data_IF_870823956441
#
_entry.id   IF_870823956441
#
_cell.length_a   1.000
_cell.length_b   1.000
_cell.length_c   1.000
_cell.angle_alpha   90.00
_cell.angle_beta   90.00
_cell.angle_gamma   90.00
#
_symmetry.space_group_name_H-M   'P 1'
#
loop_
_entity.id
_entity.type
_entity.pdbx_description
1 polymer ?
#
# COMPACT_ATOMS: atom_id res chain seq x y z
N UNK A 1 -19.40 30.11 32.49
CA UNK A 1 -19.40 31.52 32.13
C UNK A 1 -19.88 31.53 30.86
N UNK A 2 -21.35 31.86 30.99
CA UNK A 2 -21.86 33.09 30.88
C UNK A 2 -21.94 33.47 28.97
N UNK A 3 -23.21 33.91 28.90
CA UNK A 3 -24.52 34.76 29.11
C UNK A 3 -25.03 35.00 27.28
N UNK A 4 -25.92 34.21 27.01
CA UNK A 4 -27.49 35.37 27.21
C UNK A 4 -27.05 36.74 26.51
N UNK A 5 -28.33 36.74 25.57
CA UNK A 5 -29.10 37.93 24.45
C UNK A 5 -29.30 37.76 23.16
N UNK A 6 -30.41 37.48 22.69
CA UNK A 6 -31.61 38.45 22.69
C UNK A 6 -31.79 39.17 21.02
N UNK A 7 -32.18 39.40 20.50
CA UNK A 7 -33.23 40.41 20.09
C UNK A 7 -34.27 40.40 19.10
N UNK A 8 -35.31 40.47 19.07
CA UNK A 8 -36.53 40.28 18.48
C UNK A 8 -36.79 41.82 17.75
N UNK A 9 -37.09 42.20 16.20
CA UNK A 9 -37.68 43.45 15.41
C UNK A 9 -38.73 43.30 15.44
N UNK A 10 -39.53 44.21 16.27
CA UNK A 10 -40.42 45.24 15.72
C UNK A 10 -41.63 45.21 14.75
N UNK A 11 -42.78 45.84 15.26
CA UNK A 11 -43.93 46.70 14.86
C UNK A 11 -45.03 45.84 13.41
N UNK A 12 -45.56 46.74 13.45
CA UNK A 12 -46.82 48.04 14.42
C UNK A 12 -48.15 47.49 14.54
N UNK A 13 -48.54 48.38 15.30
CA UNK A 13 -49.91 49.15 15.86
C UNK A 13 -51.02 49.93 15.21
N UNK A 14 -52.03 50.00 14.49
CA UNK A 14 -52.12 51.06 14.20
C UNK A 14 -53.83 51.74 15.06
N UNK A 15 -53.86 52.93 14.80
CA UNK A 15 -54.88 53.59 15.90
C UNK A 15 -56.38 53.30 15.22
N UNK A 16 -57.43 53.97 16.07
CA UNK A 16 -58.59 54.36 15.61
C UNK A 16 -58.72 55.41 15.98
N UNK A 17 -59.75 55.85 15.02
CA UNK A 17 -60.38 57.70 14.95
C UNK A 17 -62.12 57.78 15.93
N UNK A 18 -61.63 58.46 17.00
CA UNK A 18 -62.60 59.08 17.63
C UNK A 18 -63.26 59.90 16.51
N UNK A 19 -64.71 59.89 16.10
CA UNK A 19 -66.13 61.57 16.02
C UNK A 19 -67.16 61.36 16.71
N UNK A 20 -67.15 62.76 17.86
CA UNK A 20 -67.88 63.35 18.58
C UNK A 20 -69.30 63.53 18.03
N UNK A 21 -70.58 63.30 17.87
CA UNK A 21 -71.56 64.41 18.37
C UNK A 21 -72.19 65.63 18.04
N UNK A 22 -72.79 65.95 17.05
CA UNK A 22 -74.15 66.96 17.78
C UNK A 22 -74.97 66.74 16.75
N UNK A 23 -76.24 66.84 16.97
CA UNK A 23 -77.23 67.51 17.97
C UNK A 23 -78.29 67.21 17.88
N UNK A 24 -79.35 67.21 18.61
CA UNK A 24 -80.46 66.79 18.41
C UNK A 24 -81.10 68.26 18.41
N UNK A 25 -82.69 68.41 17.91
CA UNK A 25 -83.22 69.26 18.08
C UNK A 25 -84.75 68.64 18.21
N UNK A 26 -84.92 69.11 19.81
CA UNK A 26 -86.41 68.81 20.06
C UNK A 26 -87.62 68.27 19.76
N UNK A 27 -88.08 67.35 20.45
CA UNK A 27 -89.46 67.41 21.05
C UNK A 27 -90.33 66.69 19.83
N UNK A 28 -90.74 65.08 20.01
CA UNK A 28 -92.17 64.82 20.32
C UNK A 28 -92.16 63.94 21.73
N UNK A 29 -92.16 64.36 23.37
CA UNK A 29 -91.97 63.30 24.72
C UNK A 29 -92.90 63.23 24.31
N UNK A 30 -94.12 63.17 24.02
CA UNK A 30 -95.71 62.03 23.87
C UNK A 30 -95.70 60.94 23.14
N UNK A 31 -95.15 61.38 21.80
CA UNK A 31 -95.08 60.27 20.90
C UNK A 31 -93.65 59.27 21.46
N UNK A 32 -92.97 59.72 22.01
CA UNK A 32 -91.70 58.97 22.53
C UNK A 32 -92.32 58.18 23.94
N UNK A 33 -92.99 58.90 24.78
CA UNK A 33 -93.69 57.87 25.90
C UNK A 33 -94.39 56.54 25.19
N UNK A 34 -95.42 56.86 24.11
CA UNK A 34 -95.92 55.79 23.87
C UNK A 34 -94.79 54.88 22.69
N UNK A 35 -94.36 55.32 21.60
CA UNK A 35 -92.99 54.62 21.08
C UNK A 35 -92.22 53.76 22.51
N UNK A 36 -92.07 54.55 23.16
CA UNK A 36 -91.26 53.89 24.34
C UNK A 36 -91.95 52.85 25.28
N UNK A 37 -93.34 52.90 25.51
CA UNK A 37 -93.82 51.61 25.87
C UNK A 37 -94.27 50.66 25.19
N UNK A 38 -94.57 50.86 23.51
CA UNK A 38 -94.46 49.95 22.53
C UNK A 38 -93.26 48.93 21.88
N UNK A 39 -92.14 50.53 22.64
CA UNK A 39 -90.79 49.75 22.31
C UNK A 39 -90.02 48.68 23.77
N UNK A 40 -91.14 49.20 24.93
CA UNK A 40 -90.34 48.44 25.85
C UNK A 40 -91.13 47.14 26.09
N UNK A 41 -92.44 47.27 25.75
CA UNK A 41 -93.18 45.77 25.68
C UNK A 41 -92.78 44.81 24.17
N UNK A 42 -92.29 45.45 23.11
CA UNK A 42 -91.42 45.01 21.94
C UNK A 42 -90.34 44.25 21.99
N UNK A 43 -89.49 44.91 23.20
CA UNK A 43 -88.41 44.91 23.61
C UNK A 43 -88.33 43.57 25.05
N UNK A 44 -89.67 43.83 25.57
CA UNK A 44 -89.57 42.15 26.68
C UNK A 44 -90.20 41.11 26.21
N UNK A 45 -90.89 41.04 24.74
CA UNK A 45 -91.48 40.40 24.05
C UNK A 45 -89.98 39.57 23.04
N UNK A 46 -89.26 40.04 22.58
CA UNK A 46 -88.07 39.98 21.71
C UNK A 46 -86.28 40.07 22.40
N UNK A 47 -86.65 40.31 23.95
CA UNK A 47 -85.05 40.53 25.04
C UNK A 47 -85.01 38.79 25.14
N UNK A 48 -86.11 37.77 25.59
CA UNK A 48 -85.37 36.24 25.77
C UNK A 48 -85.04 35.58 24.67
N UNK A 49 -85.57 35.84 23.05
CA UNK A 49 -85.25 35.17 22.25
C UNK A 49 -83.93 35.92 21.74
N UNK A 50 -83.58 36.88 21.71
CA UNK A 50 -82.13 37.95 20.97
C UNK A 50 -81.50 37.21 21.90
N UNK A 51 -81.36 37.28 23.46
CA UNK A 51 -80.33 37.05 24.05
C UNK A 51 -80.04 35.72 24.06
N UNK A 52 -80.65 34.79 23.61
CA UNK A 52 -80.56 33.18 23.74
C UNK A 52 -80.17 32.77 22.11
N UNK A 53 -81.02 33.12 21.44
CA UNK A 53 -80.50 32.52 19.54
C UNK A 53 -79.15 33.65 19.11
N UNK A 54 -79.49 34.67 19.21
CA UNK A 54 -78.04 35.30 18.48
C UNK A 54 -76.41 35.14 19.57
N UNK A 55 -76.76 34.46 20.73
CA UNK A 55 -75.34 34.04 21.67
C UNK A 55 -75.57 32.19 21.29
N UNK A 56 -76.69 31.75 20.91
CA UNK A 56 -76.29 30.47 20.49
C UNK A 56 -75.30 30.39 19.20
N UNK A 57 -76.16 31.16 18.25
CA UNK A 57 -75.39 31.26 16.58
C UNK A 57 -74.17 31.53 16.47
N UNK A 58 -74.00 32.41 17.32
CA UNK A 58 -72.83 32.73 17.53
C UNK A 58 -71.67 32.05 18.12
N UNK A 59 -72.07 31.51 19.31
CA UNK A 59 -71.11 30.13 19.63
C UNK A 59 -71.31 28.60 18.93
N UNK A 60 -72.06 29.09 17.75
CA UNK A 60 -72.19 27.62 17.16
C UNK A 60 -71.22 27.73 15.60
N UNK A 61 -70.81 29.18 15.41
CA UNK A 61 -70.10 29.55 14.52
C UNK A 61 -69.04 29.29 14.86
N UNK A 62 -68.37 29.98 16.28
CA UNK A 62 -67.01 29.67 16.98
C UNK A 62 -66.86 28.23 16.93
N UNK A 63 -67.15 27.56 17.50
CA UNK A 63 -67.06 25.69 17.78
C UNK A 63 -67.03 25.08 16.17
N UNK A 64 -68.08 25.39 15.60
CA UNK A 64 -67.56 24.83 13.90
C UNK A 64 -66.19 25.05 13.48
N UNK A 65 -65.91 26.81 13.75
CA UNK A 65 -64.60 27.34 13.29
C UNK A 65 -63.28 26.39 14.07
N UNK A 66 -63.74 26.48 15.34
CA UNK A 66 -62.56 25.34 15.73
C UNK A 66 -62.16 24.26 15.16
N UNK A 67 -63.53 23.46 14.70
CA UNK A 67 -63.59 22.15 14.50
C UNK A 67 -62.66 22.24 13.32
N UNK A 68 -62.64 22.61 12.24
CA UNK A 68 -61.92 23.46 11.07
C UNK A 68 -60.69 23.84 10.89
N UNK A 69 -60.48 24.65 12.39
CA UNK A 69 -59.06 25.19 12.57
C UNK A 69 -58.68 23.51 13.25
N UNK A 70 -59.06 23.15 13.57
CA UNK A 70 -58.74 22.21 14.94
C UNK A 70 -58.04 20.17 13.82
N UNK A 71 -59.07 20.23 12.48
CA UNK A 71 -59.02 19.28 11.84
C UNK A 71 -57.79 19.74 10.35
N UNK A 72 -57.54 21.19 10.60
CA UNK A 72 -56.53 21.44 9.61
C UNK A 72 -55.14 21.70 10.49
N UNK A 73 -55.42 21.81 11.76
CA UNK A 73 -54.03 21.24 11.92
C UNK A 73 -53.46 19.96 12.96
N UNK A 74 -54.70 19.25 12.52
CA UNK A 74 -54.65 17.73 12.62
C UNK A 74 -53.66 16.97 11.07
N UNK A 75 -54.39 17.86 10.16
CA UNK A 75 -54.21 17.19 8.36
C UNK A 75 -51.96 17.85 8.46
N UNK A 76 -51.83 19.34 8.90
CA UNK A 76 -50.74 19.66 8.72
C UNK A 76 -49.06 18.84 9.56
N UNK A 77 -49.73 18.60 10.98
CA UNK A 77 -48.86 18.27 11.86
C UNK A 77 -48.80 16.79 11.55
N UNK A 78 -49.79 15.80 11.21
CA UNK A 78 -49.46 14.40 10.35
C UNK A 78 -48.91 14.21 8.77
N UNK A 79 -48.95 15.36 7.85
CA UNK A 79 -48.03 15.65 6.71
C UNK A 79 -46.24 15.77 7.30
N UNK A 80 -46.38 16.91 8.48
CA UNK A 80 -44.86 17.11 9.12
C UNK A 80 -44.76 15.54 9.04
N UNK A 81 -45.17 14.88 10.20
CA UNK A 81 -44.96 13.71 10.84
C UNK A 81 -44.24 12.71 9.85
N UNK A 82 -45.25 12.65 8.72
CA UNK A 82 -44.87 12.18 7.84
C UNK A 82 -43.83 12.13 6.84
N UNK A 83 -43.76 13.62 6.53
CA UNK A 83 -42.21 13.90 5.99
C UNK A 83 -41.26 13.64 7.12
N UNK A 84 -41.26 13.81 7.91
CA UNK A 84 -40.05 13.37 9.48
C UNK A 84 -39.60 11.82 9.09
N UNK A 85 -40.90 11.51 9.35
CA UNK A 85 -40.45 9.91 8.90
C UNK A 85 -39.72 9.38 7.65
N UNK A 86 -40.39 10.00 6.27
CA UNK A 86 -39.61 9.86 5.39
C UNK A 86 -38.41 10.00 5.66
N UNK A 87 -38.06 11.17 6.15
CA UNK A 87 -36.67 11.70 5.71
C UNK A 87 -35.82 10.72 6.72
N UNK A 88 -36.17 10.32 7.83
CA UNK A 88 -35.42 9.24 8.58
C UNK A 88 -35.24 8.19 8.13
N UNK A 89 -36.55 7.68 7.48
CA UNK A 89 -36.71 5.69 6.63
C UNK A 89 -35.54 6.24 5.81
N UNK A 90 -35.63 7.17 5.05
CA UNK A 90 -35.23 6.90 3.48
C UNK A 90 -33.73 7.61 3.26
N UNK A 91 -34.25 9.50 3.75
CA UNK A 91 -33.03 10.02 3.09
C UNK A 91 -31.62 9.78 4.66
N UNK A 92 -31.97 9.94 5.77
CA UNK A 92 -30.62 9.85 6.38
C UNK A 92 -29.85 8.59 5.91
N UNK A 93 -30.29 7.28 6.11
CA UNK A 93 -29.83 6.10 5.64
C UNK A 93 -28.91 6.05 4.40
N UNK A 94 -29.44 7.04 3.41
CA UNK A 94 -28.63 7.14 2.12
C UNK A 94 -27.59 8.14 2.54
N UNK A 95 -27.90 9.24 3.11
CA UNK A 95 -26.74 9.96 3.50
C UNK A 95 -25.58 9.79 4.08
N UNK A 96 -26.02 8.62 5.09
CA UNK A 96 -24.97 8.32 6.27
C UNK A 96 -24.11 7.19 5.24
N UNK A 97 -25.33 6.55 4.21
CA UNK A 97 -24.12 5.34 3.56
C UNK A 97 -23.48 6.52 2.27
N UNK A 98 -23.44 7.42 1.58
CA UNK A 98 -22.76 8.22 0.67
C UNK A 98 -21.78 8.65 1.47
N UNK A 99 -22.16 9.29 2.79
CA UNK A 99 -21.01 9.80 3.65
C UNK A 99 -19.59 9.02 4.08
N UNK A 100 -20.26 7.82 4.35
CA UNK A 100 -19.21 6.63 4.96
C UNK A 100 -18.60 5.97 4.35
N UNK A 101 -19.10 5.69 3.06
CA UNK A 101 -18.46 4.68 2.08
C UNK A 101 -17.33 5.27 1.32
N UNK A 102 -16.58 6.37 0.97
CA UNK A 102 -15.37 6.79 0.76
C UNK A 102 -14.51 6.64 1.98
N UNK A 103 -14.90 6.71 3.28
CA UNK A 103 -14.21 6.49 4.30
C UNK A 103 -13.62 4.86 4.43
N UNK A 104 -14.81 4.37 4.49
CA UNK A 104 -14.61 3.10 4.81
C UNK A 104 -13.85 2.08 3.69
N UNK A 105 -13.79 2.71 2.40
CA UNK A 105 -13.09 2.45 0.66
C UNK A 105 -11.78 2.60 1.11
N UNK A 106 -11.61 4.08 1.82
CA UNK A 106 -9.74 4.60 2.09
C UNK A 106 -9.36 3.54 3.15
N UNK A 107 -10.09 3.17 4.06
CA UNK A 107 -9.55 2.51 5.51
C UNK A 107 -9.54 1.04 4.58
N UNK A 108 -10.31 0.32 4.13
CA UNK A 108 -10.01 -0.73 3.13
C UNK A 108 -8.53 -0.91 2.47
N UNK A 109 -8.49 0.41 1.68
CA UNK A 109 -7.08 0.72 0.77
C UNK A 109 -5.77 0.41 1.46
N UNK A 110 -5.87 1.37 3.15
CA UNK A 110 -4.84 1.29 3.86
C UNK A 110 -4.32 0.08 4.65
N UNK A 111 -5.65 -0.81 4.99
CA UNK A 111 -5.57 -1.85 5.65
C UNK A 111 -4.84 -3.01 5.02
N UNK A 112 -5.47 -3.25 3.25
CA UNK A 112 -4.98 -4.09 2.13
C UNK A 112 -3.12 -3.70 2.00
N UNK A 113 -2.93 -2.41 1.85
CA UNK A 113 -1.36 -1.79 1.48
C UNK A 113 -0.74 -2.26 2.70
N UNK A 114 -1.16 -2.18 3.99
CA UNK A 114 -0.28 -2.54 5.46
C UNK A 114 -0.05 -3.98 5.30
N UNK A 115 -0.72 -4.58 5.10
CA UNK A 115 -1.38 -6.54 5.33
C UNK A 115 -0.06 -6.92 3.85
N UNK A 116 -0.79 -6.64 2.98
CA UNK A 116 0.32 -6.70 1.07
C UNK A 116 1.80 -6.57 1.35
N UNK A 117 2.16 -5.28 2.54
CA UNK A 117 3.70 -5.06 2.81
C UNK A 117 4.24 -5.79 3.81
N UNK A 118 3.37 -6.35 4.72
CA UNK A 118 4.11 -6.92 5.82
C UNK A 118 4.03 -8.67 5.15
N UNK A 119 2.97 -9.12 4.45
CA UNK A 119 3.39 -10.62 3.24
C UNK A 119 4.31 -10.54 3.01
N UNK A 120 4.70 -9.54 2.03
CA UNK A 120 5.45 -9.05 0.72
C UNK A 120 7.27 -9.05 2.07
N UNK A 121 7.31 -8.36 3.02
CA UNK A 121 8.27 -8.58 4.18
C UNK A 121 8.35 -9.96 4.44
N UNK A 122 7.97 -10.46 5.04
CA UNK A 122 8.09 -12.14 5.30
C UNK A 122 8.39 -13.06 4.44
N UNK A 123 7.59 -12.79 3.17
CA UNK A 123 8.21 -13.59 2.09
C UNK A 123 9.40 -13.14 1.48
N UNK A 124 9.85 -11.67 1.47
CA UNK A 124 10.68 -11.13 0.78
C UNK A 124 12.35 -12.02 1.42
N UNK A 125 12.05 -12.01 3.21
CA UNK A 125 12.74 -12.10 4.36
C UNK A 125 13.12 -13.71 4.07
N UNK A 126 12.01 -14.62 3.81
CA UNK A 126 12.66 -16.44 3.81
C UNK A 126 12.79 -16.38 2.19
N UNK A 127 12.63 -15.93 1.10
CA UNK A 127 12.67 -15.95 -0.55
C UNK A 127 14.50 -15.27 -0.90
N UNK A 128 14.90 -14.40 -0.48
CA UNK A 128 15.86 -13.55 -0.34
C UNK A 128 16.79 -14.42 0.28
N UNK A 129 17.00 -15.70 -0.08
CA UNK A 129 18.12 -16.97 0.92
C UNK A 129 19.54 -16.29 0.74
N UNK A 130 19.75 -15.64 -0.20
CA UNK A 130 21.27 -15.42 0.29
C UNK A 130 21.12 -13.35 -0.10
N UNK A 131 21.94 -12.69 0.77
CA UNK A 131 21.94 -11.32 0.85
C UNK A 131 22.71 -11.01 -0.53
N UNK A 132 22.63 -9.50 -1.40
CA UNK A 132 23.17 -9.63 -2.37
C UNK A 132 24.07 -9.05 -2.29
N UNK A 133 24.94 -8.93 -0.70
CA UNK A 133 26.22 -8.62 -0.61
C UNK A 133 27.20 -10.14 -1.03
N UNK A 134 26.26 -10.96 -0.15
CA UNK A 134 27.21 -12.54 -0.25
C UNK A 134 27.33 -13.00 -1.70
N UNK A 135 26.16 -12.65 -2.25
CA UNK A 135 26.24 -13.11 -3.55
C UNK A 135 27.23 -12.42 -4.93
N UNK A 136 27.50 -11.03 -4.31
CA UNK A 136 28.62 -10.23 -4.89
C UNK A 136 29.61 -10.79 -4.48
N UNK A 137 29.58 -11.03 -3.16
CA UNK A 137 31.09 -11.89 -2.85
C UNK A 137 31.35 -13.35 -3.47
N UNK A 138 30.28 -14.06 -3.42
CA UNK A 138 30.39 -15.61 -4.30
C UNK A 138 30.98 -15.05 -5.90
N UNK A 139 29.98 -14.23 -6.38
CA UNK A 139 30.46 -13.78 -7.90
C UNK A 139 31.74 -13.43 -7.84
N UNK A 140 32.34 -12.84 -7.56
CA UNK A 140 33.34 -12.05 -6.79
C UNK A 140 35.00 -13.14 -7.22
N UNK A 141 34.74 -13.97 -6.06
CA UNK A 141 35.25 -15.35 -6.17
C UNK A 141 35.44 -16.19 -7.29
N UNK A 142 34.09 -16.47 -7.95
CA UNK A 142 34.13 -17.03 -9.21
C UNK A 142 34.89 -16.46 -10.63
N UNK A 143 34.93 -14.96 -10.86
CA UNK A 143 35.44 -14.35 -11.50
C UNK A 143 36.66 -14.45 -11.00
N UNK A 144 37.29 -14.34 -9.96
CA UNK A 144 39.10 -14.88 -9.85
C UNK A 144 39.04 -15.89 -9.92
N UNK A 145 38.32 -16.96 -9.71
CA UNK A 145 38.45 -18.62 -10.76
C UNK A 145 38.77 -18.74 -11.27
N UNK A 146 37.56 -17.96 -12.70
CA UNK A 146 37.65 -17.91 -14.19
C UNK A 146 38.76 -17.35 -14.56
N UNK A 147 39.01 -16.03 -14.00
CA UNK A 147 40.72 -15.54 -15.09
C UNK A 147 41.10 -16.41 -14.15
N UNK A 148 41.74 -16.66 -13.40
CA UNK A 148 43.06 -18.14 -13.11
C UNK A 148 42.84 -19.33 -14.00
N UNK A 149 41.61 -19.65 -14.20
CA UNK A 149 41.76 -20.50 -15.43
C UNK A 149 42.29 -20.55 -16.41
N UNK A 150 41.30 -18.98 -16.86
CA UNK A 150 41.59 -18.84 -18.23
C UNK A 150 43.40 -18.71 -18.70
N UNK A 151 43.98 -17.93 -17.66
CA UNK A 151 45.46 -17.61 -17.53
C UNK A 151 46.28 -18.88 -17.79
N UNK A 152 45.51 -19.93 -16.88
CA UNK A 152 46.10 -21.22 -16.54
C UNK A 152 46.30 -21.98 -18.29
N UNK A 153 44.88 -21.80 -18.80
CA UNK A 153 44.68 -21.98 -20.20
C UNK A 153 45.63 -21.61 -21.31
N UNK A 154 46.00 -20.08 -21.10
CA UNK A 154 46.83 -19.47 -21.48
C UNK A 154 48.42 -19.99 -21.70
N UNK A 155 48.82 -20.33 -20.46
CA UNK A 155 49.85 -20.97 -19.96
C UNK A 155 50.27 -22.25 -20.46
N UNK A 156 49.12 -23.02 -20.29
CA UNK A 156 49.31 -24.47 -21.12
C UNK A 156 49.04 -24.72 -22.73
N UNK A 157 48.47 -23.60 -23.07
CA UNK A 157 48.92 -23.53 -24.92
C UNK A 157 49.72 -23.21 -25.21
N UNK A 158 51.45 -22.09 -24.61
CA UNK A 158 51.93 -22.09 -24.47
C UNK A 158 53.25 -22.76 -24.20
N UNK A 159 52.84 -23.40 -23.44
CA UNK A 159 54.23 -25.14 -22.84
C UNK A 159 53.59 -25.69 -24.13
N UNK A 160 52.53 -26.07 -24.02
CA UNK A 160 52.46 -26.90 -25.09
C UNK A 160 53.10 -26.72 -26.56
N UNK A 161 53.76 -25.77 -26.50
CA UNK A 161 54.74 -25.35 -28.04
C UNK A 161 56.10 -26.09 -28.04
N UNK A 162 56.23 -26.12 -26.22
CA UNK A 162 57.74 -26.43 -26.07
C UNK A 162 58.02 -28.14 -26.12
N UNK A 163 59.19 -28.32 -27.33
CA UNK A 163 59.47 -29.61 -27.56
C UNK A 163 60.70 -30.21 -26.32
N UNK A 164 60.87 -31.44 -26.04
CA UNK A 164 61.97 -32.00 -25.13
C UNK A 164 62.85 -32.36 -26.27
N UNK A 165 63.59 -31.24 -27.26
CA UNK A 165 64.41 -31.25 -27.80
C UNK A 165 65.64 -29.78 -27.22
N UNK A 166 66.92 -29.95 -27.63
CA UNK A 166 67.68 -28.79 -27.33
C UNK A 166 67.31 -27.77 -28.65
N UNK A 167 67.08 -26.92 -28.75
CA UNK A 167 66.95 -25.52 -27.79
C UNK A 167 65.97 -26.02 -26.64
N UNK A 168 65.08 -26.29 -26.68
CA UNK A 168 63.57 -25.67 -26.02
C UNK A 168 63.59 -26.19 -24.94
N UNK A 169 65.09 -26.83 -24.09
CA UNK A 169 64.96 -27.17 -22.88
C UNK A 169 64.95 -25.95 -21.83
N UNK A 170 65.54 -25.19 -22.52
CA UNK A 170 65.88 -23.53 -21.90
C UNK A 170 65.13 -22.86 -21.28
N UNK A 171 64.04 -23.12 -22.48
CA UNK A 171 63.01 -22.28 -22.77
C UNK A 171 62.48 -21.99 -21.22
N UNK A 172 62.11 -20.48 -20.98
CA UNK A 172 61.23 -20.44 -19.79
C UNK A 172 59.62 -21.11 -19.52
N UNK A 173 59.41 -21.66 -18.63
CA UNK A 173 58.24 -22.50 -18.39
C UNK A 173 56.74 -20.99 -18.30
N UNK A 174 55.87 -21.02 -18.81
CA UNK A 174 55.20 -19.86 -18.38
C UNK A 174 54.39 -20.35 -17.49
N UNK A 175 54.28 -19.78 -16.46
CA UNK A 175 53.31 -19.99 -15.07
C UNK A 175 51.70 -20.84 -15.13
N UNK A 176 51.54 -21.66 -14.60
CA UNK A 176 50.30 -22.33 -14.16
C UNK A 176 49.63 -21.78 -12.67
N UNK A 177 48.95 -21.34 -12.45
CA UNK A 177 48.48 -21.31 -11.11
C UNK A 177 47.59 -22.25 -10.32
N UNK A 178 47.99 -22.52 -9.25
CA UNK A 178 47.34 -23.33 -8.20
C UNK A 178 45.40 -23.34 -8.23
N UNK A 179 44.94 -23.86 -7.71
CA UNK A 179 43.36 -23.28 -7.30
C UNK A 179 43.21 -22.58 -6.49
N UNK A 180 44.28 -21.91 -5.21
CA UNK A 180 44.36 -21.06 -4.82
C UNK A 180 44.97 -19.52 -5.88
N UNK A 181 44.87 -19.44 -6.55
CA UNK A 181 45.59 -18.84 -7.72
C UNK A 181 46.96 -18.42 -7.47
N UNK A 182 47.25 -18.95 -6.13
CA UNK A 182 48.99 -18.87 -5.99
C UNK A 182 50.17 -19.51 -6.84
N UNK A 183 51.15 -18.72 -6.94
CA UNK A 183 51.95 -19.76 -7.29
C UNK A 183 52.63 -20.82 -6.72
N UNK A 184 53.19 -22.16 -6.59
CA UNK A 184 53.89 -23.18 -6.31
C UNK A 184 55.54 -22.55 -5.99
N UNK A 185 55.78 -22.62 -4.85
CA UNK A 185 57.15 -22.95 -4.65
C UNK A 185 58.04 -23.22 -5.42
N UNK A 186 57.45 -24.74 -5.67
CA UNK A 186 58.49 -25.42 -6.12
C UNK A 186 58.22 -25.19 -7.74
N UNK A 187 57.82 -24.57 -8.80
CA UNK A 187 57.74 -24.21 -10.20
C UNK A 187 58.85 -24.03 -10.42
N UNK A 188 59.41 -24.70 -11.61
CA UNK A 188 60.71 -25.12 -12.52
C UNK A 188 60.78 -23.83 -13.10
N UNK A 189 62.14 -23.14 -13.29
CA UNK A 189 62.65 -21.63 -14.13
C UNK A 189 61.69 -22.49 -16.21
N UNK A 190 62.42 -23.37 -16.05
CA UNK A 190 62.58 -24.25 -17.65
C UNK A 190 62.46 -25.89 -17.52
N UNK A 191 62.22 -26.23 -18.70
CA UNK A 191 62.31 -27.96 -18.22
C UNK A 191 63.26 -28.57 -18.09
N UNK A 192 64.35 -28.19 -18.27
CA UNK A 192 66.13 -28.96 -17.75
C UNK A 192 65.95 -28.91 -16.44
N UNK A 193 65.43 -27.76 -15.60
CA UNK A 193 65.13 -27.66 -14.09
C UNK A 193 64.16 -28.80 -13.54
N UNK A 194 62.93 -29.02 -14.14
CA UNK A 194 61.92 -29.89 -14.07
C UNK A 194 62.48 -31.00 -13.99
N UNK A 195 63.42 -31.39 -15.28
CA UNK A 195 63.77 -32.85 -15.21
C UNK A 195 64.95 -32.81 -14.12
N UNK A 196 65.58 -32.24 -13.62
CA UNK A 196 66.80 -31.98 -12.63
C UNK A 196 65.90 -32.08 -11.46
N UNK A 197 64.47 -31.95 -11.48
CA UNK A 197 64.46 -32.42 -9.73
C UNK A 197 64.11 -33.53 -9.21
N UNK A 198 64.62 -33.69 -7.76
CA UNK A 198 64.35 -35.01 -7.13
C UNK A 198 63.01 -35.47 -7.24
N UNK A 199 62.65 -36.79 -6.66
CA UNK A 199 61.63 -37.46 -6.43
C UNK A 199 60.94 -36.46 -5.26
N UNK A 200 61.73 -36.87 -4.14
CA UNK A 200 61.04 -35.77 -3.33
C UNK A 200 59.74 -34.33 -3.67
N UNK A 201 60.92 -33.42 -4.29
CA UNK A 201 60.68 -32.13 -4.67
C UNK A 201 59.46 -32.50 -6.06
N UNK A 202 59.59 -33.49 -6.71
CA UNK A 202 58.42 -33.37 -7.62
C UNK A 202 57.19 -33.92 -6.87
N UNK A 203 57.36 -34.26 -6.15
CA UNK A 203 56.33 -34.82 -5.22
C UNK A 203 55.17 -33.79 -4.35
N UNK A 204 55.99 -32.68 -4.11
CA UNK A 204 55.57 -31.97 -3.18
C UNK A 204 55.01 -30.77 -4.16
N UNK A 205 55.54 -30.82 -5.50
CA UNK A 205 54.75 -29.98 -7.25
C UNK A 205 53.59 -30.77 -7.11
N UNK A 206 53.84 -31.78 -7.58
CA UNK A 206 52.42 -32.51 -7.60
C UNK A 206 51.09 -32.65 -6.92
N UNK A 207 51.92 -32.60 -5.41
CA UNK A 207 50.87 -32.39 -3.92
C UNK A 207 50.27 -30.80 -4.12
N UNK A 208 51.42 -30.04 -4.13
CA UNK A 208 50.41 -28.36 -4.54
C UNK A 208 49.47 -28.31 -5.51
N UNK A 209 49.28 -29.13 -6.61
CA UNK A 209 48.30 -28.94 -7.81
C UNK A 209 47.53 -30.08 -7.89
N UNK A 210 47.26 -31.16 -6.54
CA UNK A 210 46.79 -32.11 -6.34
C UNK A 210 46.39 -33.07 -7.31
N UNK A 211 47.79 -33.61 -7.78
CA UNK A 211 47.43 -34.04 -8.75
C UNK A 211 48.02 -35.82 -7.91
N UNK A 212 47.49 -37.21 -8.75
CA UNK A 212 47.97 -38.16 -8.13
C UNK A 212 49.76 -38.10 -8.01
N UNK A 213 49.97 -39.04 -6.96
CA UNK A 213 51.58 -39.53 -6.98
C UNK A 213 51.64 -40.89 -6.79
N UNK A 214 52.69 -41.43 -7.72
CA UNK A 214 53.05 -42.71 -7.94
C UNK A 214 54.58 -43.01 -7.48
N UNK A 215 54.63 -44.36 -7.40
CA UNK A 215 56.25 -44.45 -6.93
C UNK A 215 57.24 -44.38 -7.95
N UNK A 216 56.85 -43.89 -9.07
CA UNK A 216 57.46 -44.13 -10.07
C UNK A 216 58.14 -42.33 -10.32
N UNK A 217 59.26 -41.99 -10.57
CA UNK A 217 59.61 -40.89 -10.26
C UNK A 217 59.01 -40.23 -11.90
N UNK A 218 59.22 -41.18 -13.15
CA UNK A 218 59.28 -41.10 -14.43
C UNK A 218 57.52 -40.61 -14.75
N UNK A 219 56.34 -41.61 -14.06
CA UNK A 219 55.17 -40.98 -14.32
C UNK A 219 54.97 -39.79 -13.85
N UNK A 220 55.87 -39.59 -12.11
CA UNK A 220 55.39 -38.44 -12.32
C UNK A 220 55.42 -37.07 -12.40
N UNK A 221 57.06 -37.01 -13.53
CA UNK A 221 57.08 -36.37 -14.28
C UNK A 221 56.10 -36.06 -15.45
N UNK A 222 56.30 -37.09 -16.05
CA UNK A 222 55.09 -37.26 -17.31
C UNK A 222 53.79 -36.46 -16.86
N UNK A 223 52.95 -36.90 -16.25
CA UNK A 223 52.20 -36.21 -15.11
C UNK A 223 52.05 -35.19 -15.15
N UNK A 224 53.35 -34.42 -14.38
CA UNK A 224 53.04 -33.09 -14.66
C UNK A 224 53.76 -32.06 -15.84
N UNK A 225 54.44 -32.74 -16.62
CA UNK A 225 54.55 -32.26 -18.25
C UNK A 225 53.18 -32.04 -18.27
N UNK A 226 52.29 -33.36 -18.52
CA UNK A 226 50.86 -33.20 -19.07
C UNK A 226 49.73 -31.75 -18.85
N UNK A 227 50.08 -31.84 -17.24
CA UNK A 227 49.06 -30.99 -16.51
C UNK A 227 49.71 -29.66 -17.18
N UNK A 228 50.73 -29.38 -17.60
CA UNK A 228 51.05 -27.98 -17.54
C UNK A 228 51.24 -27.55 -19.48
N UNK A 229 50.92 -29.06 -20.41
CA UNK A 229 50.77 -28.55 -21.29
C UNK A 229 51.01 -29.25 -22.51
N UNK A 230 52.49 -29.62 -21.82
CA UNK A 230 53.52 -30.62 -22.16
C UNK A 230 52.92 -32.18 -23.14
N UNK A 231 52.96 -31.89 -24.12
CA UNK A 231 52.47 -33.17 -24.86
C UNK A 231 53.24 -34.33 -25.58
N UNK A 232 54.27 -34.15 -25.65
CA UNK A 232 55.37 -35.33 -25.53
C UNK A 232 55.53 -35.79 -23.62
N UNK A 233 56.00 -37.05 -24.22
CA UNK A 233 56.37 -37.78 -22.83
C UNK A 233 57.62 -38.36 -23.25
N UNK A 234 58.51 -38.57 -21.94
CA UNK A 234 59.40 -38.88 -21.91
C UNK A 234 59.79 -40.19 -21.57
N UNK A 235 59.88 -40.93 -23.26
CA UNK A 235 60.35 -42.22 -23.15
C UNK A 235 61.30 -42.71 -24.12
N UNK A 236 62.32 -43.31 -22.54
CA UNK A 236 63.29 -44.36 -22.78
C UNK A 236 63.39 -45.31 -23.24
N UNK A 237 62.84 -45.30 -24.35
CA UNK A 237 63.54 -46.41 -25.28
C UNK A 237 64.52 -47.71 -24.56
N UNK A 238 64.30 -48.56 -24.49
CA UNK A 238 65.49 -49.98 -23.39
C UNK A 238 65.62 -50.57 -24.58
N UNK A 239 66.28 -49.92 -25.50
CA UNK A 239 67.33 -50.57 -26.62
C UNK A 239 68.53 -50.85 -26.09
N UNK A 240 68.39 -51.95 -25.71
CA UNK A 240 69.27 -53.24 -24.89
C UNK A 240 69.73 -53.52 -26.31
N UNK A 241 71.00 -53.66 -26.88
CA UNK A 241 71.62 -54.14 -27.85
C UNK A 241 71.61 -55.78 -27.95
N UNK A 242 70.21 -56.00 -28.29
CA UNK A 242 70.26 -57.60 -28.44
C UNK A 242 71.68 -58.24 -29.46
N UNK A 243 72.37 -59.07 -28.64
CA UNK A 243 73.42 -60.20 -29.15
C UNK A 243 73.74 -60.40 -30.41
N UNK A 244 74.57 -60.34 -31.13
CA UNK A 244 74.82 -60.75 -32.36
C UNK A 244 75.45 -62.15 -31.55
N UNK A 245 74.67 -63.07 -32.27
CA UNK A 245 75.13 -64.80 -32.39
C UNK A 245 76.09 -64.77 -33.39
#
# INVERSE_FOLDING_TARGET
>A
MASASSDNTATPRAQSPETRTNAAQSNPLMNQLFSLETLIQNLNDVSPTIEGVVAKEETDRRARKLYQDSTKYKNDHSSRVEDMKTKIREDYPKQIVRSLKPHIQANIKLEVASQAKSEIDVQFKNKVSIPLEQQLKETEEQLEQARAALSNSKARINNATIEIAEPWLTEPLELVYKADGKKSEFWPADLNSLIAYSPDVLKKLLGDYQLPVDKEHRTNLNRFMGHIGIKERISFTSDGPAKAK
#
